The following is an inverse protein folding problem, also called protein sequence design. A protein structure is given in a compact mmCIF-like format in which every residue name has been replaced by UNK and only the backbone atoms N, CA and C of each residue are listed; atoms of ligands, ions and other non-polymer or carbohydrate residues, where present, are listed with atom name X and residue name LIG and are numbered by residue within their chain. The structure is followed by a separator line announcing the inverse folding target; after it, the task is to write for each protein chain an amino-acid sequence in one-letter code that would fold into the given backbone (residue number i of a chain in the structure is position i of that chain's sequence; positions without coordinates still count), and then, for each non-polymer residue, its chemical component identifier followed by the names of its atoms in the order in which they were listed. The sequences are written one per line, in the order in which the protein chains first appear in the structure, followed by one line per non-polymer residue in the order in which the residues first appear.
data_IF_924018234199
#
_entry.id   IF_924018234199
#
_cell.length_a   1.000
_cell.length_b   1.000
_cell.length_c   1.000
_cell.angle_alpha   90.00
_cell.angle_beta   90.00
_cell.angle_gamma   90.00
#
_symmetry.space_group_name_H-M   'P 1'
#
loop_
_entity.id
_entity.type
_entity.pdbx_description
1 polymer ?
#
# COMPACT_ATOMS: atom_id res chain seq x y z
N UNK A 1 3.39 25.92 6.95
CA UNK A 1 4.15 25.27 5.52
C UNK A 1 5.39 24.58 6.21
N UNK A 2 5.78 23.50 5.91
CA UNK A 2 6.14 22.72 6.82
C UNK A 2 6.72 21.27 5.54
N UNK A 3 6.87 20.01 6.13
CA UNK A 3 7.57 18.94 5.50
C UNK A 3 6.16 17.85 5.56
N UNK A 4 6.28 17.73 4.60
CA UNK A 4 4.77 15.93 4.53
C UNK A 4 5.89 14.89 3.49
N UNK A 5 5.86 14.22 4.24
CA UNK A 5 6.60 12.69 3.94
C UNK A 5 5.32 11.71 3.50
N UNK A 6 5.59 10.47 2.71
CA UNK A 6 4.75 9.43 2.94
C UNK A 6 5.87 8.47 2.69
N UNK A 7 5.61 7.31 3.63
CA UNK A 7 6.37 5.97 3.98
C UNK A 7 5.63 4.98 3.98
N UNK A 8 6.65 3.78 3.38
CA UNK A 8 6.48 2.15 3.68
C UNK A 8 5.72 2.18 4.76
N UNK A 9 4.99 1.14 5.29
CA UNK A 9 5.15 0.39 6.92
C UNK A 9 4.02 0.84 7.89
N UNK A 10 3.87 0.77 8.74
CA UNK A 10 3.04 1.09 9.47
C UNK A 10 3.62 2.80 10.21
N UNK A 11 2.81 3.66 10.14
CA UNK A 11 2.94 5.00 10.34
C UNK A 11 2.04 5.17 11.84
N UNK A 12 3.47 5.67 12.62
CA UNK A 12 2.44 6.14 13.72
C UNK A 12 2.59 8.01 13.91
N UNK A 13 1.73 8.84 13.62
CA UNK A 13 1.06 10.30 13.11
C UNK A 13 1.53 10.74 14.34
N UNK A 14 1.77 10.70 15.40
CA UNK A 14 1.37 11.14 16.81
C UNK A 14 2.77 11.25 17.10
N UNK A 15 3.73 10.12 16.96
CA UNK A 15 5.33 10.03 17.37
C UNK A 15 6.17 10.54 16.41
N UNK A 16 5.44 10.17 15.46
CA UNK A 16 5.98 10.74 13.65
C UNK A 16 7.38 9.48 13.64
N UNK A 17 6.70 8.06 13.56
CA UNK A 17 7.78 6.99 13.84
C UNK A 17 7.09 6.04 12.76
N UNK A 18 7.75 5.40 12.02
CA UNK A 18 8.06 4.40 10.95
C UNK A 18 8.24 2.53 11.57
N UNK A 19 6.96 1.88 11.41
CA UNK A 19 7.32 0.76 11.84
C UNK A 19 7.38 -0.26 11.10
N UNK A 20 8.04 -1.61 10.51
CA UNK A 20 7.51 -2.53 9.43
C UNK A 20 7.95 -2.71 8.47
N UNK A 21 8.37 -0.93 8.23
CA UNK A 21 9.49 -0.48 6.75
C UNK A 21 10.39 -1.65 5.89
N UNK A 22 10.05 -3.05 6.01
CA UNK A 22 11.31 -4.15 6.26
C UNK A 22 11.57 -4.03 4.68
N UNK A 23 11.41 -3.37 3.32
CA UNK A 23 11.74 -3.22 2.17
C UNK A 23 12.82 -2.15 2.08
N UNK A 24 12.65 -1.50 3.16
CA UNK A 24 13.34 -0.81 3.56
C UNK A 24 15.14 -1.31 4.66
N UNK A 25 15.06 -1.80 4.90
CA UNK A 25 15.82 -2.75 6.13
C UNK A 25 15.67 -1.68 7.29
N UNK A 26 14.58 -1.44 7.37
CA UNK A 26 14.21 -0.67 8.90
C UNK A 26 13.37 -2.11 9.96
N UNK A 27 14.20 -2.49 10.54
CA UNK A 27 13.89 -3.70 11.31
C UNK A 27 13.40 -3.05 12.19
N UNK A 28 13.28 -2.40 13.35
CA UNK A 28 12.75 -1.38 14.61
C UNK A 28 12.24 0.04 14.06
N UNK A 29 11.53 0.34 15.01
CA UNK A 29 10.87 0.98 15.16
C UNK A 29 11.74 2.53 14.68
N UNK A 30 11.63 3.37 13.60
CA UNK A 30 12.56 4.61 13.25
C UNK A 30 11.69 5.88 13.61
N UNK A 31 12.53 6.74 13.99
CA UNK A 31 12.15 8.25 15.00
C UNK A 31 12.56 8.87 14.00
N UNK A 32 11.64 9.39 12.36
CA UNK A 32 12.05 9.69 11.64
C UNK A 32 11.29 11.25 11.45
N UNK A 33 10.46 11.96 11.91
CA UNK A 33 10.24 13.06 12.77
C UNK A 33 10.92 13.90 13.50
N UNK A 34 11.40 13.32 14.24
CA UNK A 34 12.26 13.57 15.88
C UNK A 34 13.64 13.92 14.73
N UNK A 35 14.14 13.49 14.17
CA UNK A 35 15.39 13.12 13.74
C UNK A 35 15.68 14.81 12.33
N UNK A 36 14.07 15.04 11.69
CA UNK A 36 14.23 15.94 10.54
C UNK A 36 13.97 16.71 11.14
N UNK A 37 12.70 17.38 12.12
CA UNK A 37 12.64 18.27 12.68
C UNK A 37 13.39 18.84 13.45
N UNK A 38 14.44 18.21 14.39
CA UNK A 38 15.91 18.99 14.87
C UNK A 38 16.93 19.43 13.73
N UNK A 39 16.91 18.78 12.63
CA UNK A 39 17.71 19.12 11.73
C UNK A 39 17.30 20.31 10.86
N UNK A 40 16.29 20.31 10.84
CA UNK A 40 15.67 21.28 9.85
C UNK A 40 14.62 22.26 10.69
N UNK A 41 14.46 22.79 11.58
CA UNK A 41 13.75 23.20 12.52
C UNK A 41 12.83 24.20 12.17
N UNK A 42 12.06 22.82 11.15
CA UNK A 42 10.86 22.89 10.10
C UNK A 42 9.58 21.65 10.89
N UNK A 43 8.54 22.62 10.66
CA UNK A 43 7.19 21.48 11.22
C UNK A 43 7.44 20.16 9.83
N UNK A 44 7.40 19.10 10.56
CA UNK A 44 7.12 17.91 9.70
C UNK A 44 5.76 16.85 10.02
N UNK A 45 5.33 16.20 9.31
CA UNK A 45 4.19 15.66 9.10
C UNK A 45 4.93 14.65 8.17
N UNK A 46 4.64 12.87 8.73
CA UNK A 46 4.60 11.98 7.80
C UNK A 46 3.30 10.74 7.69
N UNK A 47 3.33 10.08 7.26
CA UNK A 47 1.72 9.18 6.81
C UNK A 47 2.38 7.95 6.12
N UNK A 48 1.50 7.17 5.84
CA UNK A 48 1.68 5.74 4.79
C UNK A 48 2.04 6.42 3.29
N UNK A 49 2.52 5.83 2.64
CA UNK A 49 3.00 6.51 1.05
C UNK A 49 1.78 6.24 0.55
N UNK A 50 0.77 5.06 0.26
CA UNK A 50 -0.77 4.96 -0.49
C UNK A 50 -1.37 5.93 -0.05
N UNK A 51 -1.35 5.92 1.32
CA UNK A 51 -2.36 7.37 2.08
C UNK A 51 -2.11 8.66 1.74
N UNK A 52 -0.89 9.10 1.57
CA UNK A 52 -0.19 10.06 0.81
C UNK A 52 -0.40 10.29 -0.61
N UNK A 53 -0.90 9.28 -1.64
CA UNK A 53 -0.81 9.37 -2.41
C UNK A 53 -2.64 9.68 -3.00
N UNK A 54 -3.16 9.13 -2.29
CA UNK A 54 -4.71 9.57 -1.56
C UNK A 54 -4.91 10.76 -1.93
N UNK A 55 -4.23 11.15 -0.82
CA UNK A 55 -4.31 12.93 -0.51
C UNK A 55 -4.21 13.84 -1.88
N UNK A 56 -3.14 13.27 -2.67
CA UNK A 56 -2.46 14.24 -3.50
C UNK A 56 -3.53 13.82 -5.21
N UNK A 57 -3.77 12.56 -4.96
CA UNK A 57 -5.23 12.36 -5.94
C UNK A 57 -6.83 12.75 -6.19
N UNK A 58 -6.80 12.88 -4.52
CA UNK A 58 -8.17 13.88 -3.92
C UNK A 58 -8.07 14.98 -4.28
N UNK A 59 -7.03 15.94 -4.33
CA UNK A 59 -6.36 17.39 -3.96
C UNK A 59 -6.26 17.76 -5.49
N UNK A 60 -5.25 17.37 -6.32
CA UNK A 60 -5.03 17.87 -7.63
C UNK A 60 -5.54 16.76 -8.69
N UNK A 61 -5.38 15.50 -8.25
CA UNK A 61 -5.92 15.11 -9.30
C UNK A 61 -7.07 13.86 -9.68
N UNK A 62 -7.49 12.77 -9.84
CA UNK A 62 -8.62 12.38 -10.42
C UNK A 62 -9.50 12.23 -9.17
N UNK A 63 -9.43 12.75 -8.23
CA UNK A 63 -10.26 12.78 -6.81
C UNK A 63 -10.63 13.98 -7.06
N UNK A 64 -10.70 15.41 -7.51
CA UNK A 64 -11.01 16.33 -8.25
C UNK A 64 -11.90 17.05 -6.35
N UNK A 65 -11.37 16.41 -5.68
CA UNK A 65 -11.55 17.43 -3.91
C UNK A 65 -12.92 16.76 -3.33
N UNK A 66 -13.26 15.68 -4.01
CA UNK A 66 -14.17 14.80 -3.46
C UNK A 66 -14.19 14.63 -1.79
N UNK A 67 -15.15 14.46 -0.83
CA UNK A 67 -15.17 13.76 0.57
C UNK A 67 -14.92 12.31 0.09
N UNK A 68 -15.10 11.58 -0.30
CA UNK A 68 -15.42 9.93 -0.55
C UNK A 68 -14.32 9.81 -1.65
N UNK A 69 -13.01 9.27 -1.42
CA UNK A 69 -12.36 8.84 -2.43
C UNK A 69 -11.97 7.06 -1.57
N UNK A 70 -11.63 6.66 -2.55
CA UNK A 70 -11.12 5.13 -2.64
C UNK A 70 -9.75 5.20 -3.41
N UNK A 71 -8.64 5.42 -2.98
CA UNK A 71 -7.35 5.38 -4.01
C UNK A 71 -7.01 4.25 -3.89
N UNK A 72 -6.51 3.49 -5.16
CA UNK A 72 -5.40 1.76 -5.14
C UNK A 72 -4.32 2.23 -5.96
N UNK A 73 -3.70 1.66 -5.58
CA UNK A 73 -1.85 1.40 -6.29
C UNK A 73 -1.96 0.20 -6.73
N UNK A 74 -1.17 0.07 -7.68
CA UNK A 74 -0.39 -1.23 -8.12
C UNK A 74 0.75 -1.01 -8.74
N UNK A 75 1.33 -2.14 -7.90
CA UNK A 75 3.04 -1.66 -8.52
C UNK A 75 3.62 -3.01 -7.54
N UNK A 76 4.82 -2.82 -7.48
CA UNK A 76 5.43 -4.22 -6.73
C UNK A 76 4.25 -4.68 -5.66
N UNK A 77 3.72 -3.98 -4.94
CA UNK A 77 2.57 -4.51 -3.91
C UNK A 77 1.20 -3.96 -4.78
N UNK A 78 0.42 -3.97 -3.67
CA UNK A 78 -0.97 -3.32 -3.37
C UNK A 78 -1.04 -2.84 -2.60
N UNK A 79 -1.13 -1.05 -2.17
CA UNK A 79 -1.67 -0.16 -1.63
C UNK A 79 -2.86 0.64 -1.64
N UNK A 80 -3.30 0.93 -0.79
CA UNK A 80 -4.69 1.70 -0.61
C UNK A 80 -4.44 2.99 0.24
N UNK A 81 -5.12 3.78 0.05
CA UNK A 81 -5.74 5.12 0.83
C UNK A 81 -7.03 5.20 1.18
N UNK A 82 -8.09 5.41 2.02
CA UNK A 82 -9.54 5.96 1.90
C UNK A 82 -9.59 7.30 2.78
N UNK A 83 -10.44 7.58 2.19
CA UNK A 83 -11.07 9.30 2.47
C UNK A 83 -12.21 9.03 2.43
N UNK A 84 -12.96 9.24 3.43
CA UNK A 84 -14.59 9.64 4.24
C UNK A 84 -14.92 10.96 4.48
N UNK A 85 -16.08 11.76 4.16
CA UNK A 85 -16.31 12.38 4.76
C UNK A 85 -15.09 13.44 4.74
N UNK A 86 -13.93 13.51 3.35
CA UNK A 86 -12.77 14.54 3.69
C UNK A 86 -11.88 14.16 4.72
N UNK A 87 -12.15 13.38 5.12
CA UNK A 87 -10.93 12.50 6.02
C UNK A 87 -10.40 11.71 5.90
N UNK A 88 -8.91 11.41 5.62
CA UNK A 88 -8.44 10.39 5.55
C UNK A 88 -8.34 9.08 6.86
N UNK A 89 -8.69 7.70 6.42
CA UNK A 89 -9.20 6.89 7.38
C UNK A 89 -7.73 5.82 7.28
N UNK A 90 -7.30 6.15 8.71
CA UNK A 90 -5.97 5.72 9.35
C UNK A 90 -6.65 3.95 9.93
N UNK A 91 -7.55 4.23 10.67
CA UNK A 91 -7.61 3.10 12.06
C UNK A 91 -7.13 3.36 13.25
N UNK A 92 -7.65 1.78 13.73
CA UNK A 92 -7.06 1.96 15.41
C UNK A 92 -5.12 1.45 15.31
N UNK A 93 -4.52 1.15 14.17
CA UNK A 93 -3.35 0.58 14.27
C UNK A 93 -2.52 1.33 13.31
N UNK A 94 -3.46 2.75 12.30
CA UNK A 94 -2.76 3.07 11.27
C UNK A 94 -2.57 2.45 9.83
N UNK A 95 -3.29 1.12 9.88
CA UNK A 95 -3.40 0.30 9.11
C UNK A 95 -4.81 0.31 8.15
N UNK A 96 -5.70 1.58 8.13
CA UNK A 96 -6.77 1.23 7.18
C UNK A 96 -7.28 1.49 6.60
N UNK A 97 -6.04 1.21 5.75
CA UNK A 97 -6.15 1.34 3.71
C UNK A 97 -5.09 0.05 3.26
N UNK A 98 -5.37 -0.59 3.95
CA UNK A 98 -4.73 -1.81 3.76
C UNK A 98 -5.51 -3.02 2.89
N UNK A 99 -5.84 -2.80 1.54
CA UNK A 99 -7.00 -2.89 0.67
C UNK A 99 -6.61 -3.75 -0.13
N UNK A 100 -4.44 -4.07 -0.39
CA UNK A 100 -3.97 -5.33 -0.76
C UNK A 100 -4.23 -6.27 0.36
N UNK A 101 -4.27 -6.47 1.05
CA UNK A 101 -4.64 -7.44 1.79
C UNK A 101 -5.74 -8.37 2.60
N UNK A 102 -6.62 -7.53 1.61
CA UNK A 102 -8.31 -8.22 1.92
C UNK A 102 -8.17 -9.24 1.60
N UNK A 103 -8.80 -10.71 1.93
CA UNK A 103 -8.85 -12.00 1.25
C UNK A 103 -9.91 -11.48 0.58
N UNK A 104 -9.55 -12.52 -1.08
CA UNK A 104 -10.46 -12.50 -2.43
C UNK A 104 -10.22 -13.97 -2.87
N UNK A 105 -9.21 -14.90 -2.26
CA UNK A 105 -9.67 -16.40 -2.59
C UNK A 105 -9.52 -16.76 -1.26
N UNK A 106 -10.32 -17.31 -0.56
CA UNK A 106 -10.64 -18.05 0.64
C UNK A 106 -10.09 -19.23 0.79
N UNK A 107 -10.34 -19.95 -0.28
CA UNK A 107 -10.14 -21.40 0.01
C UNK A 107 -8.85 -21.90 -0.58
N UNK A 108 -8.40 -21.42 -1.87
CA UNK A 108 -7.24 -21.82 -2.56
C UNK A 108 -6.03 -20.36 -2.93
N UNK A 109 -6.22 -19.73 -1.96
CA UNK A 109 -5.44 -18.68 -2.23
C UNK A 109 -3.72 -18.81 -2.26
N UNK A 110 -2.99 -17.97 -2.98
CA UNK A 110 -1.85 -17.72 -2.59
C UNK A 110 -1.41 -17.56 -1.85
N UNK A 111 -0.05 -17.86 -1.02
CA UNK A 111 0.43 -17.32 0.14
C UNK A 111 1.05 -16.08 0.05
N UNK A 112 0.43 -15.16 1.05
CA UNK A 112 1.00 -13.36 0.78
C UNK A 112 2.27 -13.43 1.99
N UNK A 113 2.93 -12.48 1.78
CA UNK A 113 4.39 -12.14 2.80
C UNK A 113 3.28 -11.45 3.93
N UNK A 114 2.54 -11.10 4.08
CA UNK A 114 1.95 -10.47 5.37
C UNK A 114 1.45 -11.81 6.55
N UNK A 115 1.76 -13.28 5.64
CA UNK A 115 1.46 -14.00 6.41
C UNK A 115 0.14 -15.05 6.63
N UNK A 116 -0.57 -14.42 5.89
CA UNK A 116 -2.32 -14.65 5.07
C UNK A 116 -2.30 -15.41 3.76
N UNK A 117 -2.94 -15.95 3.54
CA UNK A 117 -3.12 -16.85 1.88
C UNK A 117 -4.46 -15.94 1.22
N UNK A 118 -4.43 -16.29 -0.10
CA UNK A 118 -5.34 -15.46 -0.78
C UNK A 118 -5.74 -13.58 -0.89
N UNK A 119 -4.62 -12.94 -0.22
CA UNK A 119 -4.97 -11.59 0.02
C UNK A 119 -5.00 -11.16 -1.80
N UNK A 120 -5.45 -9.53 -2.39
CA UNK A 120 -5.68 -8.90 -3.34
C UNK A 120 -4.31 -8.66 -4.04
N UNK A 121 -3.68 -8.68 -3.05
CA UNK A 121 -2.02 -8.41 -3.65
C UNK A 121 -1.20 -9.73 -4.46
N UNK A 122 -2.15 -10.65 -4.03
CA UNK A 122 -1.04 -12.09 -4.47
C UNK A 122 -1.28 -12.34 -5.77
N UNK A 123 -2.80 -11.92 -6.18
CA UNK A 123 -3.15 -11.38 -8.02
C UNK A 123 -3.03 -10.38 -8.73
N UNK A 124 -3.39 -8.98 -7.99
CA UNK A 124 -3.21 -8.04 -8.45
C UNK A 124 -1.98 -6.79 -8.30
N UNK A 125 -1.17 -7.48 -8.14
CA UNK A 125 0.17 -6.92 -7.95
C UNK A 125 0.81 -7.39 -9.16
N UNK A 126 2.06 -6.66 -9.72
CA UNK A 126 2.90 -6.54 -10.97
C UNK A 126 3.33 -8.30 -10.83
N UNK A 127 3.65 -8.74 -9.74
CA UNK A 127 3.91 -10.07 -9.43
C UNK A 127 2.65 -11.06 -9.63
N UNK A 128 1.59 -10.72 -8.89
CA UNK A 128 0.88 -11.40 -9.21
C UNK A 128 -0.20 -11.87 -10.14
N UNK A 129 -0.10 -10.73 -10.80
CA UNK A 129 -0.60 -10.84 -12.27
C UNK A 129 0.77 -12.06 -12.90
N UNK A 130 1.50 -12.16 -13.05
CA UNK A 130 2.29 -13.30 -13.58
C UNK A 130 2.11 -14.41 -12.76
N UNK A 131 1.98 -14.29 -11.59
CA UNK A 131 1.68 -15.97 -10.60
C UNK A 131 0.37 -16.31 -11.18
N UNK A 132 -0.69 -15.57 -11.50
CA UNK A 132 -1.55 -15.78 -12.05
C UNK A 132 -1.95 -16.49 -13.76
N UNK A 133 -0.99 -15.75 -14.00
CA UNK A 133 -1.11 -15.92 -15.60
C UNK A 133 -0.03 -17.38 -16.05
N UNK A 134 0.75 -17.45 -14.75
CA UNK A 134 1.33 -18.79 -15.23
C UNK A 134 0.62 -19.97 -15.10
N UNK A 135 0.00 -20.11 -13.44
CA UNK A 135 -1.22 -21.11 -13.03
C UNK A 135 -2.00 -21.09 -14.68
N UNK A 136 -2.50 -20.29 -14.81
CA UNK A 136 -3.87 -20.41 -15.98
C UNK A 136 -3.36 -20.83 -17.34
N UNK A 137 -1.92 -20.20 -17.51
CA UNK A 137 -1.07 -21.15 -18.74
C UNK A 137 -0.91 -22.67 -18.28
N UNK A 138 -0.38 -23.29 -16.89
CA UNK A 138 -0.63 -24.57 -17.37
C UNK A 138 -1.72 -25.33 -17.40
N UNK A 139 -2.62 -24.45 -16.73
CA UNK A 139 -4.20 -25.62 -16.66
C UNK A 139 -4.96 -25.72 -18.16
N UNK A 140 -4.32 -24.81 -18.81
CA UNK A 140 -5.07 -24.76 -20.94
C UNK A 140 -4.76 -25.83 -20.73
N UNK A 141 -5.84 -27.01 -21.54
CA UNK A 141 -5.91 -27.59 -22.31
C UNK A 141 -5.41 -27.31 -23.94
N UNK A 142 -5.76 -26.28 -24.36
CA UNK A 142 -5.75 -25.87 -25.66
C UNK A 142 -4.64 -25.43 -26.24
N UNK A 143 -4.25 -25.35 -27.65
CA UNK A 143 -3.17 -24.73 -28.61
C UNK A 143 -3.09 -23.34 -28.35
N UNK A 144 -1.76 -23.15 -28.39
CA UNK A 144 -1.60 -21.73 -27.85
C UNK A 144 0.16 -21.36 -28.58
N UNK A 145 -0.06 -20.49 -29.59
CA UNK A 145 1.03 -19.87 -29.82
C UNK A 145 2.46 -19.80 -28.71
N UNK A 146 1.64 -18.98 -27.71
CA UNK A 146 2.68 -18.45 -26.59
C UNK A 146 3.30 -19.63 -25.57
N UNK A 147 2.66 -21.04 -25.67
CA UNK A 147 3.05 -22.47 -24.97
C UNK A 147 4.00 -22.98 -25.41
N UNK A 148 4.27 -22.62 -27.20
CA UNK A 148 5.09 -23.81 -27.86
C UNK A 148 6.51 -23.06 -27.93
N UNK A 149 6.67 -21.74 -27.21
CA UNK A 149 7.87 -20.97 -27.34
C UNK A 149 8.66 -21.17 -25.76
#
# INVERSE_FOLDING_TARGET
IGIGMGSPGAVDRTANTVTGAFNLNWKETQEVGSIIEKELGIPFAIDNDANVAALGERWVGAGENNPDVVFMTLGTGVGGGIIADGNLIHGVAGAGGEIGHMIVEPENGFACTCGSHGCLETVASATGVVKVARLLAEAYEGDSTIKAA
#
